data_IF_083385398158
#
_entry.id   IF_083385398158
#
_cell.length_a   1.000
_cell.length_b   1.000
_cell.length_c   1.000
_cell.angle_alpha   90.00
_cell.angle_beta   90.00
_cell.angle_gamma   90.00
#
_symmetry.space_group_name_H-M   'P 1'
#
loop_
_entity.id
_entity.type
_entity.pdbx_description
1 polymer ?
#
# COMPACT_ATOMS: atom_id res chain seq x y z
N UNK A 1 -2.47 10.09 -14.38
CA UNK A 1 -2.05 9.73 -13.82
C UNK A 1 -2.56 8.05 -12.86
N UNK A 2 -1.69 7.10 -13.03
CA UNK A 2 -2.71 5.77 -12.16
C UNK A 2 -1.73 6.07 -10.84
N UNK A 3 -2.56 6.16 -9.22
CA UNK A 3 -2.25 6.42 -8.78
C UNK A 3 -2.31 5.34 -7.73
N UNK A 4 -1.68 4.25 -7.74
CA UNK A 4 -1.30 2.89 -7.81
C UNK A 4 0.18 2.96 -6.82
N UNK A 5 -0.16 2.48 -5.15
CA UNK A 5 1.12 2.18 -4.83
C UNK A 5 2.29 0.90 -5.36
N UNK A 6 1.76 -0.04 -5.75
CA UNK A 6 3.11 -0.83 -6.46
C UNK A 6 3.68 -0.62 -7.35
N UNK A 7 2.89 0.52 -8.24
CA UNK A 7 3.37 1.03 -9.40
C UNK A 7 4.84 2.39 -9.24
N UNK A 8 4.13 3.25 -7.82
CA UNK A 8 5.05 4.03 -7.16
C UNK A 8 6.50 3.10 -6.68
N UNK A 9 6.60 2.29 -5.70
CA UNK A 9 7.25 1.47 -5.54
C UNK A 9 8.29 0.53 -6.08
N UNK A 10 7.58 0.51 -7.44
CA UNK A 10 8.43 -0.29 -8.63
C UNK A 10 9.33 1.11 -9.57
N UNK A 11 8.48 2.64 -9.26
CA UNK A 11 8.94 3.65 -9.87
C UNK A 11 10.23 4.23 -8.96
N UNK A 12 10.24 3.66 -7.53
CA UNK A 12 11.07 4.01 -6.37
C UNK A 12 12.34 3.33 -6.47
N UNK A 13 12.11 2.19 -6.81
CA UNK A 13 12.94 0.99 -6.87
C UNK A 13 13.79 1.08 -8.05
N UNK A 14 13.46 1.32 -9.42
CA UNK A 14 14.07 1.10 -10.89
C UNK A 14 14.56 2.88 -11.63
N UNK A 15 13.61 3.82 -10.90
CA UNK A 15 13.26 4.88 -11.37
C UNK A 15 13.23 4.57 -12.90
N UNK A 16 11.87 4.01 -13.33
CA UNK A 16 11.49 3.58 -14.29
C UNK A 16 10.24 3.33 -14.66
N UNK A 17 10.00 3.81 -15.93
CA UNK A 17 8.11 3.38 -15.82
C UNK A 17 7.89 2.14 -16.47
N UNK A 18 6.57 1.96 -16.52
CA UNK A 18 5.95 0.41 -16.37
C UNK A 18 6.48 -0.94 -17.69
N UNK A 19 7.13 0.45 -18.81
CA UNK A 19 7.62 -0.63 -19.69
C UNK A 19 9.22 -0.78 -19.38
N UNK A 20 9.72 0.09 -18.46
CA UNK A 20 11.28 -0.02 -18.22
C UNK A 20 11.44 1.30 -18.56
N UNK A 21 11.11 2.08 -19.60
CA UNK A 21 12.08 3.90 -19.90
C UNK A 21 12.53 4.17 -18.86
N UNK A 22 13.36 4.77 -18.72
CA UNK A 22 14.45 4.59 -19.75
C UNK A 22 15.40 3.60 -19.34
N UNK A 23 15.86 3.31 -20.05
CA UNK A 23 17.22 2.32 -19.84
C UNK A 23 18.34 2.47 -18.62
N UNK A 24 18.14 1.75 -17.68
CA UNK A 24 19.41 2.09 -16.59
C UNK A 24 18.43 3.19 -15.66
N UNK A 25 17.05 3.80 -16.14
CA UNK A 25 16.37 4.34 -14.89
C UNK A 25 17.14 5.82 -14.63
N UNK A 26 15.95 6.70 -14.37
CA UNK A 26 16.35 8.41 -14.16
C UNK A 26 17.17 8.54 -13.15
N UNK A 27 18.14 9.32 -12.76
CA UNK A 27 18.93 9.49 -11.88
C UNK A 27 19.18 8.40 -11.26
N UNK A 28 19.87 7.25 -11.79
CA UNK A 28 19.95 5.75 -11.28
C UNK A 28 20.64 5.69 -9.96
N UNK A 29 21.46 6.56 -9.48
CA UNK A 29 21.77 6.95 -7.87
C UNK A 29 20.65 6.97 -6.84
N UNK A 30 19.93 7.68 -7.69
CA UNK A 30 18.71 8.38 -6.89
C UNK A 30 17.72 7.03 -6.32
N UNK A 31 18.07 6.07 -6.74
CA UNK A 31 17.57 4.75 -7.01
C UNK A 31 16.80 4.23 -5.27
N UNK A 32 16.00 3.91 -4.97
CA UNK A 32 15.88 3.47 -3.20
C UNK A 32 15.90 1.85 -3.63
N UNK A 33 16.54 1.43 -2.23
CA UNK A 33 16.51 0.29 -1.63
C UNK A 33 14.77 -0.32 -1.59
N UNK A 34 14.61 -1.55 -1.63
CA UNK A 34 13.08 -1.96 -1.46
C UNK A 34 12.14 -2.17 -0.18
N UNK A 35 13.35 -1.89 1.16
CA UNK A 35 13.06 -1.35 2.25
C UNK A 35 13.02 0.43 2.47
N UNK A 36 13.81 1.02 2.23
CA UNK A 36 13.66 2.39 1.82
C UNK A 36 12.44 2.40 1.00
N UNK A 37 11.99 2.70 -0.20
CA UNK A 37 10.90 2.60 -0.76
C UNK A 37 9.92 2.52 0.08
N UNK A 38 9.92 1.30 0.83
CA UNK A 38 8.52 0.98 1.72
C UNK A 38 8.40 1.56 2.29
N UNK A 39 9.54 2.28 3.44
CA UNK A 39 9.50 3.49 4.51
C UNK A 39 8.92 4.51 3.73
N UNK A 40 9.47 4.90 2.60
CA UNK A 40 8.66 6.42 1.96
C UNK A 40 7.37 6.27 1.76
N UNK A 41 6.92 5.71 1.79
CA UNK A 41 5.50 5.53 1.51
C UNK A 41 4.75 5.10 2.69
N UNK A 42 5.35 4.45 4.27
CA UNK A 42 4.64 4.03 5.50
C UNK A 42 5.08 5.53 6.64
N UNK A 43 6.21 4.88 6.79
CA UNK A 43 6.59 5.05 8.19
C UNK A 43 7.28 6.59 7.88
N UNK A 44 7.98 6.96 7.14
CA UNK A 44 8.43 8.30 6.39
C UNK A 44 7.00 9.24 6.19
N UNK A 45 6.15 8.74 5.39
CA UNK A 45 4.81 9.34 5.21
C UNK A 45 4.28 10.21 6.46
N UNK A 46 3.61 8.98 7.05
CA UNK A 46 3.30 8.95 8.90
C UNK A 46 4.46 10.53 9.79
N UNK A 47 5.43 10.07 9.35
CA UNK A 47 6.30 11.07 9.87
C UNK A 47 5.94 12.76 9.36
N UNK A 48 5.89 12.70 7.99
CA UNK A 48 5.52 14.04 7.00
C UNK A 48 4.47 14.40 7.38
N UNK A 49 3.69 13.84 7.97
CA UNK A 49 1.89 13.83 8.15
C UNK A 49 1.76 14.86 10.02
N UNK A 50 2.90 14.16 10.43
CA UNK A 50 2.92 14.55 12.06
C UNK A 50 1.77 13.26 12.69
N UNK A 51 1.93 12.13 11.93
CA UNK A 51 0.94 10.69 12.56
C UNK A 51 1.78 9.61 12.82
N UNK A 52 3.10 10.09 12.83
CA UNK A 52 4.20 8.57 13.51
C UNK A 52 3.45 7.86 14.80
N UNK A 53 2.69 8.81 15.62
CA UNK A 53 2.49 8.10 17.02
C UNK A 53 1.38 7.40 16.63
N UNK A 54 0.63 7.17 15.99
CA UNK A 54 -0.36 6.43 15.20
C UNK A 54 -0.28 5.44 14.45
N UNK A 55 0.83 6.01 13.35
CA UNK A 55 0.19 5.33 11.72
C UNK A 55 1.80 5.31 11.18
N UNK A 56 1.88 4.36 9.93
CA UNK A 56 2.50 3.76 9.43
C UNK A 56 3.54 2.62 9.85
N UNK A 57 3.22 2.00 10.87
CA UNK A 57 4.03 0.93 11.41
C UNK A 57 3.16 0.05 12.01
N UNK A 58 3.54 -1.61 11.93
CA UNK A 58 2.50 -2.47 12.69
C UNK A 58 2.70 -2.79 14.07
N UNK A 59 2.80 -2.02 15.22
CA UNK A 59 2.73 -1.59 16.75
C UNK A 59 1.57 -2.10 17.12
N UNK A 60 1.30 -2.13 18.50
CA UNK A 60 -0.03 -2.33 19.74
C UNK A 60 -0.13 -0.48 19.36
N UNK A 61 -1.36 -0.02 19.57
CA UNK A 61 -1.70 1.19 19.48
C UNK A 61 -1.88 1.89 18.62
N UNK A 62 -1.62 1.85 17.46
CA UNK A 62 -1.32 2.27 15.91
C UNK A 62 -2.32 1.31 15.21
N UNK A 63 -3.29 2.34 14.56
CA UNK A 63 -3.87 1.85 13.44
C UNK A 63 -4.02 0.96 12.69
N UNK A 64 -5.34 0.02 12.57
CA UNK A 64 -5.10 -1.22 12.21
C UNK A 64 -5.25 -1.01 9.85
N UNK A 65 -4.56 -0.12 9.70
CA UNK A 65 -4.78 0.32 8.30
C UNK A 65 -3.20 -0.65 7.80
N UNK A 66 -4.12 -1.82 6.62
CA UNK A 66 -2.88 -3.00 6.61
C UNK A 66 -3.74 -3.31 5.06
N UNK A 67 -2.31 -3.57 4.73
CA UNK A 67 -2.38 -4.04 3.32
C UNK A 67 -1.81 -5.46 2.83
N UNK A 68 -2.24 -6.58 2.39
CA UNK A 68 -1.91 -7.91 2.33
C UNK A 68 -1.42 -8.05 0.65
N UNK A 69 -0.34 -8.77 0.98
CA UNK A 69 0.32 -8.80 -0.45
C UNK A 69 0.61 -10.22 -0.61
N UNK A 70 0.84 -10.98 -1.60
CA UNK A 70 1.06 -12.85 -2.14
C UNK A 70 2.23 -12.58 -2.08
N UNK A 71 3.20 -11.71 -2.16
CA UNK A 71 4.65 -11.25 -2.12
C UNK A 71 5.30 -10.72 -1.29
N UNK A 72 6.84 -10.82 -1.03
CA UNK A 72 7.56 -9.91 0.06
C UNK A 72 7.97 -8.77 -0.99
N UNK A 73 7.15 -7.26 -0.93
CA UNK A 73 7.25 -5.92 -1.91
C UNK A 73 9.10 -5.90 -1.89
N UNK A 74 9.75 -6.06 -0.57
CA UNK A 74 11.04 -5.24 -0.45
C UNK A 74 12.01 -5.86 -1.34
N UNK A 75 12.26 -7.05 -1.03
CA UNK A 75 13.21 -8.55 -1.59
C UNK A 75 13.08 -9.12 -3.20
N UNK A 76 11.76 -8.79 -3.69
CA UNK A 76 11.47 -9.27 -5.06
C UNK A 76 12.04 -8.77 -6.36
N UNK A 77 12.61 -9.22 -7.26
CA UNK A 77 12.59 -8.62 -8.14
C UNK A 77 11.59 -7.19 -8.50
N UNK A 78 11.80 -5.73 -8.86
CA UNK A 78 10.98 -4.86 -8.78
C UNK A 78 9.97 -5.24 -10.08
N UNK A 79 10.50 -5.99 -11.44
CA UNK A 79 9.27 -5.83 -11.91
C UNK A 79 8.18 -6.77 -11.76
N UNK A 80 8.19 -7.87 -10.56
CA UNK A 80 7.28 -8.42 -10.11
C UNK A 80 5.85 -7.74 -9.28
N UNK A 81 6.80 -6.28 -9.21
CA UNK A 81 5.45 -5.47 -8.70
C UNK A 81 4.33 -4.93 -9.80
N UNK A 82 4.93 -5.04 -10.89
CA UNK A 82 3.73 -4.29 -11.96
C UNK A 82 2.57 -5.48 -12.10
N UNK A 83 2.93 -6.89 -11.65
CA UNK A 83 1.70 -7.96 -11.97
C UNK A 83 1.50 -8.29 -10.51
N UNK A 84 2.16 -7.32 -9.50
CA UNK A 84 1.40 -7.99 -8.17
C UNK A 84 -0.23 -8.15 -7.77
N UNK A 85 -0.99 -8.44 -7.17
CA UNK A 85 -2.15 -8.29 -6.69
C UNK A 85 -2.41 -7.91 -5.02
N UNK A 86 -3.07 -7.40 -4.80
CA UNK A 86 -3.33 -7.22 -3.13
C UNK A 86 -4.34 -8.31 -2.78
N UNK A 87 -3.94 -8.84 -1.81
CA UNK A 87 -4.92 -9.90 -1.39
C UNK A 87 -5.99 -9.78 -0.57
N UNK A 88 -6.18 -8.14 0.38
CA UNK A 88 -6.42 -7.71 1.61
C UNK A 88 -6.45 -6.46 1.62
N UNK A 89 -7.50 -5.87 2.29
CA UNK A 89 -7.13 -4.02 2.19
C UNK A 89 -7.72 -4.18 3.44
N UNK A 90 -7.38 -3.77 4.71
CA UNK A 90 -7.97 -3.29 6.24
C UNK A 90 -7.64 -1.95 6.15
N UNK A 91 -8.53 -1.52 6.67
CA UNK A 91 -8.85 0.19 6.98
C UNK A 91 -9.76 0.56 8.96
N UNK A 92 -9.10 0.96 9.49
CA UNK A 92 -9.59 0.81 11.15
C UNK A 92 -9.75 -0.21 11.59
N UNK A 93 -9.15 -1.25 11.13
CA UNK A 93 -9.31 -3.01 11.71
C UNK A 93 -10.47 -3.23 11.13
N UNK A 94 -11.05 -2.49 10.04
CA UNK A 94 -12.14 -3.28 9.09
C UNK A 94 -11.75 -4.04 7.89
N UNK A 95 -12.34 -4.79 7.22
CA UNK A 95 -11.43 -5.37 6.00
C UNK A 95 -12.50 -4.60 5.10
N UNK A 96 -12.18 -3.55 4.13
CA UNK A 96 -12.83 -3.60 3.40
C UNK A 96 -12.49 -3.38 1.76
N UNK A 97 -11.55 -4.54 1.73
CA UNK A 97 -11.02 -4.76 0.20
C UNK A 97 -10.90 -6.49 0.54
N UNK A 98 -11.24 -6.98 -0.38
CA UNK A 98 -9.99 -8.83 -0.77
C UNK A 98 -10.60 -9.19 -2.08
N UNK A 99 -9.48 -10.12 -2.03
CA UNK A 99 -8.81 -11.01 -3.29
C UNK A 99 -10.15 -12.30 -3.11
N UNK A 100 -11.17 -12.40 -3.16
CA UNK A 100 -11.86 -13.55 -3.24
C UNK A 100 -11.54 -14.75 -4.11
N UNK A 101 -10.63 -14.65 -5.05
CA UNK A 101 -10.40 -15.81 -6.04
C UNK A 101 -8.75 -16.62 -5.41
N UNK A 102 -8.01 -15.51 -4.86
CA UNK A 102 -6.51 -15.45 -4.50
C UNK A 102 -6.80 -15.95 -2.80
N UNK A 103 -7.42 -15.49 -2.36
CA UNK A 103 -7.37 -15.71 -0.72
C UNK A 103 -8.02 -16.56 -0.04
N UNK A 104 -7.75 -17.76 -0.10
CA UNK A 104 -8.33 -19.03 0.46
C UNK A 104 -8.65 -18.72 2.03
N UNK A 105 -9.11 -18.09 2.87
CA UNK A 105 -8.95 -18.12 4.49
C UNK A 105 -10.63 -18.25 4.44
N UNK A 106 -11.44 -19.05 4.67
CA UNK A 106 -12.55 -19.09 4.80
C UNK A 106 -13.47 -17.71 5.50
N UNK A 107 -14.10 -17.53 5.43
CA UNK A 107 -14.81 -16.48 6.29
C UNK A 107 -14.75 -14.67 6.35
N UNK A 108 -13.67 -14.76 6.29
CA UNK A 108 -13.04 -13.12 6.46
C UNK A 108 -13.30 -11.87 5.17
N UNK A 109 -13.71 -12.52 4.24
CA UNK A 109 -14.33 -11.93 3.36
C UNK A 109 -15.86 -11.78 3.23
N UNK A 110 -16.55 -12.43 4.07
CA UNK A 110 -18.54 -12.67 4.26
C UNK A 110 -18.83 -11.03 4.54
N UNK A 111 -18.04 -10.15 5.04
CA UNK A 111 -19.02 -9.00 6.10
C UNK A 111 -19.00 -7.63 5.27
N UNK A 112 -17.93 -7.70 4.41
CA UNK A 112 -17.98 -6.04 3.41
C UNK A 112 -19.24 -5.74 2.82
N UNK A 113 -20.18 -6.10 2.91
CA UNK A 113 -21.50 -5.83 2.04
C UNK A 113 -22.58 -4.67 3.15
N UNK A 114 -21.83 -4.45 4.62
CA UNK A 114 -22.74 -3.74 5.19
C UNK A 114 -22.25 -2.69 5.99
N UNK A 115 -21.30 -2.16 5.75
CA UNK A 115 -20.69 -0.70 6.31
C UNK A 115 -21.46 0.16 6.06
N UNK A 116 -23.05 0.76 6.77
CA UNK A 116 -23.87 2.24 6.40
C UNK A 116 -22.45 3.45 5.53
N UNK A 117 -22.96 3.77 4.73
CA UNK A 117 -22.21 5.38 4.30
C UNK A 117 -22.26 6.65 5.68
N UNK A 118 -21.07 6.43 5.93
CA UNK A 118 -21.18 7.37 7.17
C UNK A 118 -21.67 8.66 6.75
N UNK A 119 -22.66 9.01 7.65
CA UNK A 119 -23.94 10.00 6.83
C UNK A 119 -23.31 11.25 7.21
N UNK A 120 -23.23 12.30 5.97
CA UNK A 120 -23.25 13.51 6.15
C UNK A 120 -23.15 14.19 7.19
N UNK A 121 -22.30 14.65 7.80
CA UNK A 121 -22.13 15.65 8.78
C UNK A 121 -22.24 17.14 8.16
N UNK A 122 -23.47 17.75 8.61
CA UNK A 122 -23.90 18.95 8.10
C UNK A 122 -22.99 19.78 8.78
N UNK A 123 -22.16 20.83 7.73
CA UNK A 123 -21.23 21.94 8.34
C UNK A 123 -22.09 23.23 8.54
N UNK A 124 -22.17 23.19 9.88
CA UNK A 124 -22.46 24.47 10.46
C UNK A 124 -21.94 25.33 11.35
N UNK A 125 -21.51 26.93 10.77
CA UNK A 125 -20.66 27.68 10.99
C UNK A 125 -19.36 27.70 10.64
#
# INVERSE_FOLDING_TARGET
EREEPLLQLYAARTRQDTSGWPEGGWYPDERMGGLEALKAMTTWSAYAAFEDSTRGKILPGYDADLTVLPINPVNINPRALLSARVLMTVVAGQVVWCDREGFRLMDACADTASAPAASSVPNSD
#
